data_IF_169731172794
#
_entry.id   IF_169731172794
#
_cell.length_a   1.000
_cell.length_b   1.000
_cell.length_c   1.000
_cell.angle_alpha   90.00
_cell.angle_beta   90.00
_cell.angle_gamma   90.00
#
_symmetry.space_group_name_H-M   'P 1'
#
loop_
_entity.id
_entity.type
_entity.pdbx_description
1 polymer ?
#
# COMPACT_ATOMS: atom_id res chain seq x y z
N UNK A 1 16.46 -46.56 -87.26
CA UNK A 1 16.46 -45.87 -86.35
C UNK A 1 18.11 -45.30 -85.54
N UNK A 2 17.65 -43.78 -85.85
CA UNK A 2 18.96 -43.10 -85.61
C UNK A 2 18.75 -42.85 -84.21
N UNK A 3 20.06 -43.35 -83.37
CA UNK A 3 20.43 -42.93 -81.91
C UNK A 3 20.78 -41.75 -81.57
N UNK A 4 19.64 -41.32 -80.27
CA UNK A 4 20.08 -40.01 -79.66
C UNK A 4 20.92 -39.69 -79.07
N UNK A 5 22.01 -38.70 -79.33
CA UNK A 5 23.03 -38.40 -78.25
C UNK A 5 22.73 -38.18 -76.90
N UNK A 6 23.22 -39.17 -76.30
CA UNK A 6 23.44 -38.89 -74.49
C UNK A 6 23.65 -37.86 -74.39
N UNK A 7 24.32 -36.75 -74.86
CA UNK A 7 24.16 -35.53 -74.34
C UNK A 7 23.00 -34.48 -73.75
N UNK A 8 21.78 -35.27 -74.57
CA UNK A 8 20.35 -34.41 -74.23
C UNK A 8 19.96 -35.08 -72.96
N UNK A 9 20.11 -36.53 -72.43
CA UNK A 9 19.81 -36.78 -71.01
C UNK A 9 20.21 -36.14 -69.78
N UNK A 10 21.30 -35.73 -69.87
CA UNK A 10 22.06 -35.50 -69.21
C UNK A 10 22.02 -33.86 -68.74
N UNK A 11 21.14 -32.92 -69.20
CA UNK A 11 20.90 -31.72 -68.79
C UNK A 11 19.01 -31.65 -68.27
N UNK A 12 18.49 -33.16 -68.38
CA UNK A 12 17.27 -32.72 -67.77
C UNK A 12 17.32 -33.37 -66.16
N UNK A 13 18.54 -33.74 -65.93
CA UNK A 13 18.35 -34.49 -64.30
C UNK A 13 19.09 -33.46 -63.92
N UNK A 14 19.46 -32.30 -63.74
CA UNK A 14 20.54 -31.20 -63.40
C UNK A 14 18.69 -30.05 -63.13
N UNK A 15 17.94 -29.86 -63.74
CA UNK A 15 16.85 -29.02 -63.49
C UNK A 15 15.64 -29.71 -62.93
N UNK A 16 15.82 -30.95 -62.30
CA UNK A 16 14.90 -31.15 -61.24
C UNK A 16 14.68 -32.14 -59.78
N UNK A 17 16.21 -31.43 -59.95
CA UNK A 17 16.99 -31.13 -58.18
C UNK A 17 16.70 -29.71 -57.42
N UNK A 18 16.22 -28.82 -58.50
CA UNK A 18 15.79 -27.13 -57.75
C UNK A 18 14.44 -27.47 -56.81
N UNK A 19 13.52 -28.30 -57.33
CA UNK A 19 12.15 -27.69 -56.44
C UNK A 19 12.20 -28.61 -54.63
N UNK A 20 13.44 -28.03 -54.11
CA UNK A 20 13.61 -28.04 -52.92
C UNK A 20 11.95 -27.64 -52.14
N UNK A 21 10.91 -28.29 -52.74
CA UNK A 21 9.95 -28.15 -51.39
C UNK A 21 10.47 -27.20 -50.65
N UNK A 22 10.41 -26.18 -50.36
CA UNK A 22 10.72 -25.26 -49.00
C UNK A 22 9.54 -25.82 -48.01
N UNK A 23 9.82 -27.12 -47.24
CA UNK A 23 9.14 -27.61 -46.17
C UNK A 23 8.40 -26.23 -45.31
N UNK A 24 7.58 -25.69 -45.52
CA UNK A 24 6.93 -24.40 -44.41
C UNK A 24 7.60 -24.58 -43.15
N UNK A 25 8.69 -24.00 -42.75
CA UNK A 25 9.20 -24.23 -41.42
C UNK A 25 8.43 -23.33 -41.17
N UNK A 26 7.82 -24.36 -39.07
CA UNK A 26 6.81 -23.96 -39.04
C UNK A 26 7.39 -22.68 -38.24
N UNK A 27 6.56 -21.18 -38.57
CA UNK A 27 7.07 -19.97 -38.32
C UNK A 27 7.21 -20.10 -36.61
N UNK A 28 8.56 -19.61 -36.07
CA UNK A 28 8.72 -19.47 -34.77
C UNK A 28 8.65 -18.02 -34.16
N UNK A 29 8.19 -18.61 -33.02
CA UNK A 29 7.79 -16.99 -32.13
C UNK A 29 9.12 -16.33 -31.79
N UNK A 30 9.61 -14.60 -32.26
CA UNK A 30 10.70 -14.09 -31.85
C UNK A 30 10.31 -13.65 -30.41
N UNK A 31 10.73 -14.40 -28.95
CA UNK A 31 11.08 -13.59 -27.85
C UNK A 31 11.78 -12.76 -27.63
N UNK A 32 11.69 -11.47 -27.48
CA UNK A 32 12.32 -10.12 -26.19
C UNK A 32 12.35 -9.90 -25.15
N UNK A 33 13.43 -10.13 -24.60
CA UNK A 33 13.19 -10.27 -22.79
C UNK A 33 14.57 -9.05 -22.44
N UNK A 34 13.86 -8.17 -21.83
CA UNK A 34 14.97 -7.14 -20.95
C UNK A 34 15.32 -7.29 -19.94
N UNK A 35 16.65 -7.80 -19.61
CA UNK A 35 17.21 -8.15 -18.21
C UNK A 35 16.75 -6.79 -17.20
N UNK A 36 16.48 -5.30 -17.73
CA UNK A 36 16.84 -4.36 -17.33
C UNK A 36 15.52 -3.71 -16.66
N UNK A 37 14.15 -4.04 -17.61
CA UNK A 37 13.19 -3.15 -17.43
C UNK A 37 12.21 -4.51 -17.10
N UNK A 38 12.56 -6.12 -17.30
CA UNK A 38 11.87 -6.80 -16.88
C UNK A 38 10.72 -7.12 -18.29
N UNK A 39 10.80 -6.20 -19.24
CA UNK A 39 9.91 -6.24 -20.55
C UNK A 39 10.16 -7.66 -20.93
N UNK A 40 9.11 -8.16 -21.16
CA UNK A 40 9.04 -9.61 -22.02
C UNK A 40 8.06 -9.38 -23.10
N UNK A 41 8.08 -9.81 -24.66
CA UNK A 41 6.99 -9.58 -25.33
C UNK A 41 7.66 -10.97 -26.64
N UNK A 42 6.34 -11.27 -27.70
CA UNK A 42 6.58 -12.09 -28.78
C UNK A 42 6.25 -11.44 -29.55
N UNK A 43 6.97 -11.57 -31.27
CA UNK A 43 6.73 -11.35 -31.96
C UNK A 43 6.07 -12.05 -32.16
N UNK A 44 4.85 -12.23 -32.89
CA UNK A 44 3.96 -13.73 -33.57
C UNK A 44 3.92 -13.72 -34.78
N UNK A 45 3.57 -12.61 -35.72
CA UNK A 45 4.33 -12.45 -37.13
C UNK A 45 4.75 -11.56 -37.71
N UNK A 46 4.99 -10.80 -38.63
CA UNK A 46 5.06 -9.43 -39.02
C UNK A 46 4.48 -8.37 -38.40
N UNK A 47 3.22 -8.47 -38.25
CA UNK A 47 2.47 -7.37 -37.20
C UNK A 47 1.63 -7.32 -35.84
N UNK A 48 1.97 -8.54 -35.54
CA UNK A 48 1.18 -8.90 -34.10
C UNK A 48 2.59 -9.38 -33.20
N UNK A 49 1.82 -8.34 -32.12
CA UNK A 49 3.01 -8.62 -31.05
C UNK A 49 2.64 -8.92 -29.78
N UNK A 50 2.73 -10.27 -28.90
CA UNK A 50 1.75 -10.53 -27.91
C UNK A 50 3.15 -10.19 -26.71
N UNK A 51 2.61 -8.93 -25.77
CA UNK A 51 3.40 -8.05 -25.03
C UNK A 51 2.56 -8.72 -23.43
N UNK A 52 3.66 -9.13 -22.63
CA UNK A 52 3.85 -9.38 -20.88
C UNK A 52 3.42 -8.02 -20.81
N UNK A 53 2.61 -7.87 -19.64
CA UNK A 53 2.11 -6.84 -18.45
C UNK A 53 2.64 -7.40 -17.40
N UNK A 54 3.73 -7.10 -16.70
CA UNK A 54 3.67 -7.04 -15.56
C UNK A 54 3.36 -6.26 -14.73
N UNK A 55 2.08 -6.10 -13.90
CA UNK A 55 1.28 -5.19 -12.99
C UNK A 55 1.89 -5.42 -11.44
N UNK A 56 3.07 -5.52 -11.44
CA UNK A 56 3.71 -5.23 -10.02
C UNK A 56 3.98 -3.95 -10.15
N UNK A 57 3.52 -3.19 -9.30
CA UNK A 57 3.24 -1.70 -9.48
C UNK A 57 3.38 -1.02 -7.75
N UNK A 58 4.11 -0.23 -7.29
CA UNK A 58 3.98 0.17 -6.27
C UNK A 58 2.33 0.93 -5.77
N UNK A 59 1.34 0.64 -5.53
CA UNK A 59 0.40 0.62 -5.43
C UNK A 59 -0.05 1.18 -3.81
N UNK A 60 -0.61 2.37 -3.39
CA UNK A 60 -1.29 3.14 -2.72
C UNK A 60 -1.78 1.90 -1.30
N UNK A 61 -2.05 1.30 -0.06
CA UNK A 61 -2.23 0.52 0.93
C UNK A 61 -3.13 1.43 1.35
N UNK A 62 -4.69 0.94 1.12
CA UNK A 62 -5.46 1.70 2.00
C UNK A 62 -5.88 0.90 3.50
N UNK A 63 -5.52 0.02 3.62
CA UNK A 63 -5.87 -0.61 4.75
C UNK A 63 -4.19 -1.05 6.07
N UNK A 64 -3.32 -0.23 5.86
CA UNK A 64 -2.41 -0.06 6.59
C UNK A 64 -2.53 0.26 7.94
N UNK A 65 -2.35 -0.41 8.81
CA UNK A 65 -2.26 0.00 10.12
C UNK A 65 -1.17 0.95 10.78
N UNK A 66 -0.27 1.45 9.82
CA UNK A 66 1.14 2.31 9.82
C UNK A 66 0.35 3.69 9.85
N UNK A 67 -0.57 3.37 8.74
CA UNK A 67 -1.34 5.06 8.51
C UNK A 67 -2.10 5.54 9.88
N UNK A 68 -3.14 4.39 10.17
CA UNK A 68 -3.70 4.53 11.57
C UNK A 68 -2.89 5.62 12.65
N UNK A 69 -2.01 4.40 12.82
CA UNK A 69 -0.54 5.19 13.78
C UNK A 69 -0.12 6.52 14.08
N UNK A 70 -0.05 6.88 12.51
CA UNK A 70 0.70 8.00 11.68
C UNK A 70 -0.76 9.32 12.08
N UNK A 71 -1.61 8.63 11.82
CA UNK A 71 -2.54 9.75 11.63
C UNK A 71 -3.05 10.00 13.47
N UNK A 72 -2.70 9.12 14.30
CA UNK A 72 -3.09 9.16 15.89
C UNK A 72 -1.71 10.05 16.35
N UNK A 73 -0.61 10.48 15.67
CA UNK A 73 0.36 11.10 16.15
C UNK A 73 0.79 12.63 15.42
N UNK A 74 -0.29 13.08 14.80
CA UNK A 74 0.16 14.16 13.88
C UNK A 74 -1.29 14.79 14.18
N UNK A 75 -1.21 15.52 15.67
CA UNK A 75 -2.45 16.27 16.11
C UNK A 75 -2.38 17.38 15.68
N UNK A 76 -2.01 17.70 15.03
CA UNK A 76 -1.83 19.62 14.03
C UNK A 76 -2.08 19.60 12.46
N UNK A 77 -2.24 17.97 12.05
CA UNK A 77 -2.00 17.81 10.41
C UNK A 77 -1.54 18.78 9.58
N UNK A 78 0.14 18.95 10.41
CA UNK A 78 0.83 19.72 9.41
C UNK A 78 1.06 18.90 7.91
N UNK A 79 0.91 17.68 7.83
CA UNK A 79 1.44 16.91 6.89
C UNK A 79 0.23 16.88 6.18
N UNK A 80 0.04 17.76 5.07
CA UNK A 80 -0.69 17.19 3.60
C UNK A 80 -1.51 15.69 3.48
N UNK A 81 -2.39 15.26 3.96
CA UNK A 81 -2.78 13.74 4.39
C UNK A 81 -2.82 13.00 3.33
N UNK A 82 -2.00 13.21 2.26
CA UNK A 82 -1.98 12.60 0.72
C UNK A 82 -1.18 11.19 0.43
N UNK A 83 -0.31 11.58 1.66
CA UNK A 83 1.21 10.41 1.39
C UNK A 83 0.51 9.08 1.95
N UNK A 84 0.14 8.61 1.71
CA UNK A 84 -0.22 6.50 1.94
C UNK A 84 0.79 5.72 1.21
N UNK A 85 1.37 4.52 2.75
CA UNK A 85 2.41 4.40 1.97
C UNK A 85 2.18 3.25 0.70
N UNK A 86 3.39 2.98 -0.10
CA UNK A 86 3.21 2.21 -1.00
C UNK A 86 3.66 0.65 -0.80
N UNK A 87 2.47 -0.16 -1.05
CA UNK A 87 3.14 -1.42 -0.92
C UNK A 87 3.23 -2.18 -2.56
N UNK A 88 3.61 -3.20 -2.49
CA UNK A 88 4.12 -3.71 -3.70
C UNK A 88 2.78 -4.86 -4.33
N UNK A 89 2.11 -4.62 -5.15
CA UNK A 89 0.66 -4.77 -5.63
C UNK A 89 0.81 -5.49 -7.09
N UNK A 90 0.88 -7.00 -6.84
CA UNK A 90 1.08 -7.52 -8.63
C UNK A 90 -0.05 -8.20 -8.66
N UNK A 91 -1.24 -7.81 -8.38
CA UNK A 91 -2.50 -8.48 -8.56
C UNK A 91 -3.16 -8.79 -9.08
N UNK A 92 -2.46 -8.20 -10.61
CA UNK A 92 -3.06 -8.06 -12.19
C UNK A 92 -2.23 -8.68 -13.16
N UNK A 93 -1.25 -9.48 -12.91
CA UNK A 93 -0.53 -10.24 -14.08
C UNK A 93 -1.14 -9.79 -15.61
N UNK A 94 -1.02 -9.55 -16.47
CA UNK A 94 -1.68 -9.14 -18.02
C UNK A 94 -1.23 -9.83 -18.95
N UNK A 95 -2.00 -10.19 -20.38
CA UNK A 95 -1.16 -10.39 -21.54
C UNK A 95 -2.13 -9.54 -22.50
N UNK A 96 -1.18 -8.67 -23.29
CA UNK A 96 -2.04 -7.93 -24.00
C UNK A 96 -1.35 -8.23 -25.31
N UNK A 97 -2.54 -8.07 -26.47
CA UNK A 97 -2.23 -8.04 -27.69
C UNK A 97 -1.68 -6.65 -28.36
N UNK A 98 -0.62 -6.29 -28.84
CA UNK A 98 -0.41 -4.83 -29.77
C UNK A 98 -0.04 -5.17 -31.08
N UNK A 99 0.02 -3.93 -31.57
CA UNK A 99 1.14 -3.71 -32.93
C UNK A 99 2.39 -3.70 -32.92
N UNK A 100 3.09 -4.46 -33.36
CA UNK A 100 5.04 -4.61 -33.63
C UNK A 100 5.34 -3.35 -34.41
N UNK A 101 5.12 -2.58 -34.95
CA UNK A 101 4.72 -1.33 -35.09
C UNK A 101 5.12 0.02 -34.79
N UNK A 102 3.64 -0.20 -33.86
CA UNK A 102 3.40 0.90 -33.10
C UNK A 102 2.90 0.34 -31.19
N UNK A 103 4.01 0.36 -30.79
CA UNK A 103 3.78 -0.14 -29.12
C UNK A 103 2.92 0.56 -28.26
N UNK A 104 2.93 1.53 -28.70
CA UNK A 104 1.68 2.25 -27.86
C UNK A 104 0.33 2.65 -28.13
N UNK A 105 0.19 2.08 -29.59
CA UNK A 105 -1.16 1.82 -30.08
C UNK A 105 -1.83 0.63 -29.72
N UNK A 106 -3.50 1.01 -29.37
CA UNK A 106 -4.25 -0.24 -29.49
C UNK A 106 -4.08 -1.29 -30.43
N UNK A 107 -4.97 -2.24 -30.85
CA UNK A 107 -5.28 -3.20 -31.80
C UNK A 107 -6.62 -2.48 -32.32
N UNK A 108 -6.74 -2.05 -33.59
CA UNK A 108 -7.84 -0.95 -33.86
C UNK A 108 -8.74 -2.10 -33.75
N UNK A 109 -9.80 -2.26 -33.71
CA UNK A 109 -11.22 -2.81 -34.15
C UNK A 109 -11.11 -3.18 -35.26
N UNK A 110 -11.19 -2.15 -36.23
CA UNK A 110 -10.98 -2.65 -37.88
C UNK A 110 -9.84 -3.42 -38.47
N UNK A 111 -9.17 -3.63 -37.43
CA UNK A 111 -7.97 -4.85 -38.44
C UNK A 111 -8.44 -5.72 -38.37
N UNK A 112 -9.68 -6.43 -37.68
CA UNK A 112 -10.31 -7.99 -38.34
C UNK A 112 -9.38 -8.66 -37.94
N UNK A 113 -8.56 -8.62 -36.87
CA UNK A 113 -7.71 -10.32 -36.78
C UNK A 113 -8.44 -10.89 -35.59
N UNK A 114 -8.28 -12.38 -35.52
CA UNK A 114 -8.54 -12.75 -34.59
C UNK A 114 -6.87 -13.20 -33.60
N UNK A 115 -6.68 -13.72 -32.85
CA UNK A 115 -5.63 -14.73 -32.09
C UNK A 115 -6.52 -15.61 -30.96
N UNK A 116 -5.90 -16.62 -30.87
CA UNK A 116 -5.84 -17.91 -30.19
C UNK A 116 -4.59 -18.31 -29.31
N UNK A 117 -4.47 -18.59 -27.93
CA UNK A 117 -3.52 -19.23 -27.40
C UNK A 117 -4.60 -20.91 -27.31
N UNK A 118 -3.96 -21.74 -27.47
CA UNK A 118 -4.53 -22.99 -27.11
C UNK A 118 -5.62 -23.00 -27.24
N UNK A 119 -6.30 -23.03 -28.42
CA UNK A 119 -7.38 -22.75 -29.23
C UNK A 119 -8.50 -21.49 -28.41
N UNK A 120 -8.44 -20.46 -26.87
CA UNK A 120 -8.89 -19.75 -26.66
C UNK A 120 -9.00 -18.39 -27.23
N UNK A 121 -9.70 -17.97 -27.45
CA UNK A 121 -9.80 -16.57 -27.89
C UNK A 121 -8.80 -15.46 -27.11
N UNK A 122 -8.34 -14.85 -27.42
CA UNK A 122 -7.63 -13.73 -26.48
C UNK A 122 -8.48 -12.23 -27.04
N UNK A 123 -8.99 -12.02 -25.46
CA UNK A 123 -10.01 -10.67 -26.17
C UNK A 123 -8.96 -9.59 -26.11
N UNK A 124 -9.34 -9.01 -27.05
CA UNK A 124 -8.82 -7.75 -27.22
C UNK A 124 -9.50 -6.27 -26.64
N UNK A 125 -8.28 -5.24 -26.19
CA UNK A 125 -8.93 -3.99 -25.97
C UNK A 125 -9.20 -3.03 -27.15
N UNK A 126 -10.29 -2.61 -27.06
CA UNK A 126 -10.70 -1.79 -28.15
C UNK A 126 -10.71 -0.30 -27.35
N UNK A 127 -10.59 1.04 -27.69
CA UNK A 127 -10.42 2.19 -26.75
C UNK A 127 -11.92 2.98 -26.62
N UNK A 128 -12.95 1.92 -27.52
CA UNK A 128 -14.37 1.92 -26.55
C UNK A 128 -14.78 1.50 -25.37
N UNK A 129 -13.97 0.33 -24.61
CA UNK A 129 -14.09 -0.23 -23.95
C UNK A 129 -13.63 -0.09 -22.35
N UNK A 130 -12.92 1.08 -21.67
CA UNK A 130 -11.71 0.81 -20.82
C UNK A 130 -12.21 0.10 -19.60
N UNK A 131 -13.28 -0.16 -19.35
CA UNK A 131 -13.39 -1.36 -18.05
C UNK A 131 -13.36 -3.02 -18.07
N UNK A 132 -13.37 -3.11 -19.44
CA UNK A 132 -12.59 -4.47 -20.07
C UNK A 132 -11.48 -4.56 -19.90
N UNK A 133 -10.43 -3.71 -19.75
CA UNK A 133 -9.23 -3.47 -20.18
C UNK A 133 -8.44 -4.76 -19.11
N UNK A 134 -9.13 -4.62 -17.76
CA UNK A 134 -8.38 -5.29 -16.52
C UNK A 134 -8.24 -7.25 -16.39
N UNK A 135 -9.87 -7.08 -16.71
CA UNK A 135 -10.24 -8.62 -16.63
C UNK A 135 -9.43 -9.28 -17.86
N UNK A 136 -9.73 -8.84 -19.41
CA UNK A 136 -9.44 -9.39 -20.28
C UNK A 136 -7.65 -9.93 -20.69
N UNK A 137 -6.66 -9.20 -19.44
CA UNK A 137 -5.26 -8.88 -19.84
C UNK A 137 -4.82 -10.17 -18.79
N UNK A 138 -5.74 -10.02 -18.09
CA UNK A 138 -5.71 -11.18 -16.44
C UNK A 138 -6.15 -12.79 -17.04
N UNK A 139 -7.45 -12.89 -17.45
CA UNK A 139 -7.64 -13.80 -18.35
C UNK A 139 -6.64 -14.34 -19.57
N UNK A 140 -6.55 -13.89 -20.27
CA UNK A 140 -5.76 -14.27 -21.05
C UNK A 140 -3.93 -14.62 -20.94
N UNK A 141 -3.85 -13.99 -19.39
CA UNK A 141 -2.13 -14.27 -18.77
C UNK A 141 -2.97 -15.96 -18.31
N UNK A 142 -3.68 -16.07 -17.46
CA UNK A 142 -4.01 -17.39 -17.17
C UNK A 142 -4.06 -18.50 -18.03
N UNK A 143 -4.27 -17.87 -19.37
CA UNK A 143 -4.30 -18.57 -20.49
C UNK A 143 -3.06 -19.43 -20.34
N UNK A 144 -2.02 -18.80 -20.84
CA UNK A 144 -0.57 -18.92 -21.03
C UNK A 144 -0.15 -19.80 -19.48
N UNK A 145 -0.69 -19.41 -18.73
CA UNK A 145 -0.02 -19.53 -16.84
C UNK A 145 -0.07 -20.98 -16.59
N UNK A 146 -1.63 -21.55 -16.76
CA UNK A 146 -2.13 -22.96 -16.85
C UNK A 146 -1.36 -23.44 -17.38
N UNK A 147 -1.01 -23.61 -18.77
CA UNK A 147 -0.22 -24.01 -20.08
C UNK A 147 1.16 -24.57 -19.30
N UNK A 148 2.27 -23.52 -18.92
CA UNK A 148 3.43 -23.38 -18.49
C UNK A 148 3.30 -24.76 -17.53
N UNK A 149 2.27 -24.43 -16.24
CA UNK A 149 2.28 -25.31 -14.83
C UNK A 149 1.91 -27.08 -15.07
N UNK A 150 1.17 -27.21 -16.94
CA UNK A 150 0.42 -28.12 -17.29
C UNK A 150 1.58 -28.69 -17.76
N UNK A 151 3.58 -28.25 -17.96
CA UNK A 151 4.08 -28.08 -19.18
C UNK A 151 3.64 -28.34 -20.68
N UNK A 152 2.37 -27.80 -21.34
CA UNK A 152 2.37 -28.05 -22.84
C UNK A 152 2.85 -26.66 -23.25
N UNK A 153 2.82 -27.26 -24.84
CA UNK A 153 3.20 -26.42 -25.54
C UNK A 153 2.13 -25.37 -25.33
N UNK A 154 3.09 -24.03 -25.50
CA UNK A 154 1.58 -22.85 -25.83
C UNK A 154 1.70 -22.08 -27.52
N UNK A 155 0.83 -22.53 -27.98
CA UNK A 155 0.64 -22.41 -29.34
C UNK A 155 0.05 -21.13 -29.43
N UNK A 156 0.20 -19.53 -29.85
CA UNK A 156 -0.47 -18.92 -30.59
C UNK A 156 -0.94 -19.41 -32.26
N UNK A 157 -2.20 -18.64 -32.82
CA UNK A 157 -2.98 -18.76 -33.61
C UNK A 157 -3.20 -17.30 -33.88
N UNK A 158 -2.42 -16.83 -35.26
CA UNK A 158 -3.44 -15.53 -35.80
C UNK A 158 -4.16 -15.97 -36.74
N UNK A 159 -5.46 -15.32 -37.25
CA UNK A 159 -6.48 -15.21 -38.25
C UNK A 159 -6.82 -14.10 -38.62
N UNK A 160 -7.24 -14.26 -40.17
CA UNK A 160 -7.55 -13.21 -40.86
C UNK A 160 -8.85 -12.19 -40.54
N UNK A 161 -9.63 -13.07 -39.80
CA UNK A 161 -10.62 -12.28 -39.52
C UNK A 161 -11.26 -12.63 -38.31
N UNK A 162 -11.82 -11.55 -37.29
CA UNK A 162 -12.09 -11.22 -36.34
C UNK A 162 -13.38 -12.10 -35.62
N UNK A 163 -14.73 -12.58 -36.50
CA UNK A 163 -16.02 -12.64 -36.47
C UNK A 163 -15.79 -14.36 -36.30
N UNK A 164 -14.87 -14.69 -35.89
CA UNK A 164 -14.26 -16.47 -35.92
C UNK A 164 -15.58 -16.83 -34.60
N UNK A 165 -15.86 -15.91 -33.17
CA UNK A 165 -16.94 -16.36 -32.26
C UNK A 165 -18.49 -17.25 -33.25
N UNK A 166 -18.88 -16.06 -33.97
CA UNK A 166 -20.46 -15.90 -34.46
C UNK A 166 -20.39 -17.46 -35.29
N UNK A 167 -19.62 -18.17 -36.44
CA UNK A 167 -19.52 -18.62 -37.37
C UNK A 167 -19.01 -20.22 -36.75
N UNK A 168 -17.98 -20.12 -35.75
CA UNK A 168 -17.69 -21.97 -35.66
C UNK A 168 -18.69 -22.53 -34.91
N UNK A 169 -19.26 -21.54 -33.87
CA UNK A 169 -21.21 -22.61 -33.43
C UNK A 169 -21.78 -22.95 -34.48
N UNK A 170 -21.34 -22.38 -35.31
CA UNK A 170 -23.07 -22.45 -36.47
C UNK A 170 -22.46 -23.62 -37.24
N UNK A 171 -21.01 -23.82 -37.72
CA UNK A 171 -21.16 -24.53 -39.25
C UNK A 171 -19.66 -25.14 -38.95
N UNK A 172 -18.73 -24.99 -37.58
CA UNK A 172 -17.89 -26.32 -37.36
C UNK A 172 -16.65 -26.12 -38.51
N UNK A 173 -16.65 -25.07 -39.23
CA UNK A 173 -15.25 -24.43 -40.28
C UNK A 173 -14.58 -23.97 -39.66
N UNK A 174 -13.25 -24.85 -39.54
CA UNK A 174 -12.51 -24.07 -38.60
C UNK A 174 -11.16 -23.64 -39.95
N UNK A 175 -11.52 -22.10 -39.78
CA UNK A 175 -10.39 -21.48 -40.87
C UNK A 175 -9.46 -21.44 -40.46
N UNK A 176 -8.22 -21.94 -41.72
CA UNK A 176 -6.81 -21.91 -41.17
C UNK A 176 -6.04 -20.73 -40.54
N UNK A 177 -5.16 -20.63 -39.70
CA UNK A 177 -4.71 -19.62 -39.47
C UNK A 177 -3.47 -19.28 -40.26
N UNK A 178 -3.53 -18.00 -40.55
CA UNK A 178 -2.65 -17.20 -41.11
C UNK A 178 -0.83 -17.75 -40.26
N UNK A 179 -0.94 -17.64 -39.34
CA UNK A 179 0.30 -17.76 -38.38
C UNK A 179 -0.25 -18.93 -37.52
N UNK A 180 1.12 -19.55 -37.77
CA UNK A 180 0.67 -20.90 -36.03
C UNK A 180 2.25 -21.04 -35.40
N UNK A 181 2.30 -20.29 -34.25
CA UNK A 181 3.82 -20.53 -33.51
C UNK A 181 3.25 -20.90 -32.19
N UNK A 182 4.55 -21.68 -32.02
CA UNK A 182 5.06 -22.04 -30.74
C UNK A 182 5.44 -20.64 -29.51
N UNK A 183 5.20 -20.26 -28.77
CA UNK A 183 5.79 -19.48 -27.64
C UNK A 183 6.42 -20.11 -27.12
N UNK A 184 7.65 -20.17 -26.58
CA UNK A 184 8.56 -19.92 -25.94
C UNK A 184 8.09 -18.99 -24.48
N UNK A 185 7.86 -19.68 -23.12
CA UNK A 185 7.74 -18.15 -22.14
C UNK A 185 8.62 -18.86 -20.81
N UNK A 186 9.79 -19.89 -20.69
CA UNK A 186 10.50 -19.67 -19.84
C UNK A 186 11.04 -18.83 -18.98
N UNK A 187 11.16 -17.63 -20.08
CA UNK A 187 11.47 -16.54 -19.52
C UNK A 187 10.32 -15.62 -18.61
N UNK A 188 9.54 -15.96 -18.21
CA UNK A 188 7.63 -15.52 -18.04
C UNK A 188 8.42 -15.19 -16.21
N UNK A 189 8.85 -16.32 -15.96
CA UNK A 189 8.85 -16.18 -14.08
C UNK A 189 10.25 -15.65 -13.65
N UNK A 190 11.34 -15.27 -14.65
CA UNK A 190 12.09 -14.25 -14.74
C UNK A 190 11.70 -13.07 -14.65
N UNK A 191 10.80 -12.53 -15.69
CA UNK A 191 10.45 -11.16 -15.98
C UNK A 191 9.36 -10.70 -14.71
N UNK A 192 8.66 -11.83 -14.48
CA UNK A 192 8.12 -11.79 -13.27
C UNK A 192 8.92 -11.53 -11.52
N UNK A 193 9.88 -11.87 -11.44
CA UNK A 193 10.82 -11.74 -10.80
C UNK A 193 10.94 -10.18 -10.52
N UNK A 194 12.10 -9.71 -11.76
CA UNK A 194 12.34 -8.46 -12.04
C UNK A 194 11.38 -7.54 -11.70
N UNK A 195 10.49 -7.53 -12.61
CA UNK A 195 9.28 -6.82 -12.08
C UNK A 195 8.59 -6.49 -10.64
N UNK A 196 8.61 -7.40 -10.04
CA UNK A 196 8.41 -7.72 -8.40
C UNK A 196 9.81 -6.94 -7.71
N UNK A 197 10.60 -7.21 -7.85
CA UNK A 197 12.11 -6.46 -7.83
C UNK A 197 11.60 -4.96 -7.81
N UNK A 198 11.58 -4.20 -8.94
CA UNK A 198 11.81 -3.02 -9.35
C UNK A 198 10.74 -1.95 -9.35
N UNK A 199 9.51 -2.81 -8.59
CA UNK A 199 8.53 -2.43 -7.97
C UNK A 199 8.24 -2.00 -6.32
N UNK A 200 8.86 -3.14 -5.85
CA UNK A 200 9.65 -2.75 -4.72
C UNK A 200 10.76 -2.19 -4.27
N UNK A 201 11.54 -2.14 -5.30
CA UNK A 201 12.64 -0.32 -4.93
C UNK A 201 11.64 0.79 -5.35
N UNK A 202 10.87 0.87 -6.28
CA UNK A 202 9.94 2.04 -6.23
C UNK A 202 8.81 2.16 -5.11
N UNK A 203 8.68 1.41 -4.07
CA UNK A 203 7.69 1.41 -3.06
C UNK A 203 9.11 1.98 -2.44
N UNK A 204 9.91 1.63 -2.32
CA UNK A 204 10.33 1.63 -0.93
C UNK A 204 11.22 3.46 -1.07
N UNK A 205 11.47 3.89 -2.19
CA UNK A 205 12.08 5.20 -2.70
C UNK A 205 10.47 6.17 -2.47
N UNK A 206 9.85 5.77 -2.66
CA UNK A 206 8.14 6.75 -2.43
C UNK A 206 8.25 6.60 -0.70
N UNK A 207 8.39 5.66 -0.36
CA UNK A 207 7.66 5.62 1.41
C UNK A 207 9.15 6.30 2.21
N UNK A 208 10.10 5.89 1.47
CA UNK A 208 11.66 6.73 1.76
C UNK A 208 11.07 8.07 1.99
N UNK A 209 10.63 8.86 0.96
CA UNK A 209 9.97 10.39 0.68
C UNK A 209 8.88 10.67 1.71
N UNK A 210 7.87 9.51 1.85
CA UNK A 210 7.08 10.01 2.90
C UNK A 210 7.56 9.76 4.30
N UNK A 211 8.32 8.72 4.97
CA UNK A 211 9.06 8.82 6.00
C UNK A 211 10.11 9.63 6.59
N UNK A 212 10.67 10.32 5.64
CA UNK A 212 11.45 11.76 5.85
C UNK A 212 10.63 12.70 6.32
N UNK A 213 9.94 13.01 5.62
CA UNK A 213 8.57 14.08 5.85
C UNK A 213 8.11 13.88 7.20
N UNK A 214 7.77 12.68 7.62
CA UNK A 214 7.30 12.32 8.76
C UNK A 214 8.28 12.74 9.73
N UNK A 215 9.89 12.38 9.60
CA UNK A 215 10.71 12.56 10.27
C UNK A 215 10.59 13.79 10.78
N UNK A 216 10.89 14.94 10.01
CA UNK A 216 11.08 16.27 9.85
C UNK A 216 9.45 16.89 11.12
N UNK A 217 8.61 15.94 10.80
CA UNK A 217 7.74 16.60 11.72
C UNK A 217 7.58 16.22 13.40
N UNK A 218 7.95 14.73 13.69
CA UNK A 218 8.13 14.36 14.69
C UNK A 218 9.63 15.04 15.29
N UNK A 219 10.40 15.42 14.62
CA UNK A 219 11.48 16.28 15.13
C UNK A 219 11.15 17.74 15.87
N UNK A 220 10.35 18.23 14.72
CA UNK A 220 9.67 19.74 15.08
C UNK A 220 8.91 19.54 16.47
N UNK A 221 7.91 18.42 16.46
CA UNK A 221 6.80 18.38 17.83
C UNK A 221 7.58 18.06 18.91
N UNK A 222 8.77 17.00 18.80
CA UNK A 222 9.25 16.69 19.93
C UNK A 222 10.21 18.24 20.79
N UNK A 223 10.83 19.13 19.58
CA UNK A 223 11.62 20.34 19.48
C UNK A 223 10.54 21.48 20.51
N UNK A 224 9.26 21.35 20.23
CA UNK A 224 8.33 22.30 20.93
C UNK A 224 8.38 21.72 21.99
N UNK A 225 7.47 20.47 21.98
CA UNK A 225 7.39 20.19 23.44
C UNK A 225 8.68 20.28 24.61
N UNK A 226 9.93 19.92 24.17
CA UNK A 226 10.79 19.97 24.81
C UNK A 226 11.03 21.49 25.11
N UNK A 227 10.79 22.90 24.47
CA UNK A 227 10.46 23.88 24.77
C UNK A 227 9.52 24.46 25.95
N UNK A 228 8.20 23.61 25.10
CA UNK A 228 7.24 24.31 26.34
C UNK A 228 7.46 23.48 27.63
N UNK A 229 8.46 22.55 27.89
CA UNK A 229 8.42 22.37 29.54
C UNK A 229 9.83 22.83 29.95
N UNK A 230 10.93 23.02 28.90
CA UNK A 230 11.16 24.33 29.72
C UNK A 230 11.15 25.84 29.96
N UNK A 231 10.35 25.78 29.08
CA UNK A 231 10.01 27.13 29.31
C UNK A 231 8.79 27.37 30.59
N UNK A 232 8.00 26.03 31.06
CA UNK A 232 7.79 25.80 32.37
C UNK A 232 8.62 25.78 33.73
N UNK A 233 9.41 25.15 33.44
CA UNK A 233 10.51 24.89 34.13
C UNK A 233 11.21 26.47 34.68
N UNK A 234 11.46 27.33 33.51
CA UNK A 234 12.34 28.76 33.85
C UNK A 234 11.32 29.28 34.72
N UNK A 235 9.91 29.24 34.04
CA UNK A 235 8.85 29.95 34.98
C UNK A 235 8.61 29.72 36.50
N UNK A 236 8.48 28.20 36.54
CA UNK A 236 8.52 27.59 38.06
C UNK A 236 9.63 28.14 39.14
N UNK A 237 10.94 28.03 38.20
CA UNK A 237 12.42 28.70 38.82
C UNK A 237 11.91 29.95 39.80
N UNK A 238 11.83 30.49 38.36
CA UNK A 238 11.62 32.48 37.95
C UNK A 238 10.76 32.62 39.95
N UNK A 239 9.40 31.92 39.64
CA UNK A 239 8.31 32.13 41.01
C UNK A 239 8.70 31.58 42.10
N UNK A 240 9.91 30.70 42.04
CA UNK A 240 10.47 29.98 43.17
C UNK A 240 11.88 31.20 43.73
N UNK A 241 12.27 32.17 42.86
CA UNK A 241 13.47 32.86 43.18
C UNK A 241 12.59 33.95 43.65
N UNK A 242 11.81 34.60 43.11
CA UNK A 242 11.00 35.76 43.18
C UNK A 242 9.95 35.98 43.97
N UNK A 243 9.27 34.83 44.69
CA UNK A 243 8.91 34.75 46.48
C UNK A 243 10.01 34.76 47.65
N UNK A 244 11.03 34.27 47.36
CA UNK A 244 11.91 33.88 48.26
C UNK A 244 12.70 36.11 48.74
N UNK A 245 12.66 36.56 47.15
CA UNK A 245 13.15 38.30 47.84
C UNK A 245 12.02 39.12 48.31
N UNK A 246 10.83 38.64 48.44
CA UNK A 246 9.63 38.61 48.79
C UNK A 246 9.03 38.55 49.99
N UNK A 247 9.85 37.17 50.71
CA UNK A 247 9.53 36.79 51.89
C UNK A 247 10.57 37.50 52.29
N UNK A 248 12.11 37.86 52.36
CA UNK A 248 13.00 38.59 52.86
C UNK A 248 12.21 40.38 53.30
N UNK A 249 11.76 40.56 52.87
CA UNK A 249 10.72 41.90 52.68
C UNK A 249 9.87 41.86 53.76
N UNK A 250 9.08 40.97 54.38
CA UNK A 250 7.97 40.42 54.81
C UNK A 250 8.58 40.00 56.34
N UNK A 251 9.47 39.36 56.13
CA UNK A 251 10.46 39.21 57.39
C UNK A 251 10.77 40.71 58.39
N UNK A 252 11.00 41.45 57.40
CA UNK A 252 12.22 42.56 58.09
C UNK A 252 10.88 43.96 58.26
N UNK A 253 9.15 43.77 57.45
CA UNK A 253 8.50 44.25 58.16
C UNK A 253 7.46 44.05 59.50
N UNK A 254 7.84 42.14 60.06
CA UNK A 254 7.62 41.46 60.59
C UNK A 254 8.09 41.50 62.27
N UNK A 255 9.43 42.14 61.61
CA UNK A 255 10.64 42.78 63.18
C UNK A 255 10.20 44.45 63.46
N UNK A 256 10.16 45.13 62.63
CA UNK A 256 9.25 46.59 63.00
C UNK A 256 7.85 46.59 63.82
N UNK A 257 7.16 45.08 63.63
CA UNK A 257 5.43 45.26 64.30
C UNK A 257 5.43 44.75 65.73
N UNK A 258 5.90 43.56 65.86
CA UNK A 258 6.31 43.80 67.70
C UNK A 258 6.26 44.74 68.64
N UNK A 259 5.27 45.89 68.94
CA UNK A 259 5.18 46.01 69.90
C UNK A 259 4.17 47.17 70.30
N UNK A 260 2.59 46.88 69.58
CA UNK A 260 1.37 47.29 70.27
C UNK A 260 -0.02 46.14 70.35
N UNK A 261 0.56 45.27 69.39
CA UNK A 261 -0.89 44.44 68.59
C UNK A 261 -1.22 43.25 69.69
N UNK A 262 -0.45 43.23 70.69
CA UNK A 262 -0.24 42.05 71.89
C UNK A 262 -0.95 42.53 73.12
N UNK A 263 -1.20 44.03 73.26
CA UNK A 263 -1.89 44.35 73.86
C UNK A 263 -3.44 44.55 73.81
N UNK A 264 -3.46 44.71 72.81
CA UNK A 264 -5.54 44.88 71.98
C UNK A 264 -5.76 43.18 72.34
N UNK A 265 -4.88 42.24 71.97
CA UNK A 265 -5.06 41.19 71.81
C UNK A 265 -5.81 40.50 73.86
N UNK A 266 -5.18 40.92 74.96
CA UNK A 266 -5.77 40.73 76.04
C UNK A 266 -7.19 41.01 76.18
N UNK A 267 -7.57 42.64 75.79
CA UNK A 267 -8.72 43.37 76.06
C UNK A 267 -10.29 42.95 75.28
N UNK A 268 -10.13 41.55 73.89
CA UNK A 268 -11.00 40.95 73.34
C UNK A 268 -11.08 39.67 73.97
N UNK A 269 -11.52 39.31 75.17
CA UNK A 269 -11.95 37.77 75.81
C UNK A 269 -13.29 38.25 75.45
N UNK A 270 -13.76 36.98 74.06
CA UNK A 270 -15.30 36.53 73.85
C UNK A 270 -15.88 36.49 74.79
N UNK A 271 -17.22 37.26 75.16
CA UNK A 271 -18.16 36.43 75.57
C UNK A 271 -18.91 34.77 74.52
N UNK A 272 -19.02 34.22 75.56
CA UNK A 272 -19.83 32.36 74.67
C UNK A 272 -20.62 33.61 73.75
N UNK A 273 -20.78 33.28 72.39
CA UNK A 273 -21.81 33.14 71.10
C UNK A 273 -21.56 32.04 70.89
N UNK A 274 -22.51 30.93 70.84
CA UNK A 274 -23.39 30.21 69.86
C UNK A 274 -23.54 30.99 68.58
N UNK A 275 -23.67 29.79 67.74
CA UNK A 275 -23.81 30.21 66.41
C UNK A 275 -23.26 30.92 65.55
N UNK A 276 -21.96 29.61 65.03
CA UNK A 276 -21.42 29.66 63.24
C UNK A 276 -22.45 28.60 62.86
N UNK A 277 -23.68 29.48 61.81
CA UNK A 277 -23.95 28.89 60.62
C UNK A 277 -22.92 27.90 59.95
N UNK A 278 -23.28 26.52 59.82
CA UNK A 278 -22.92 25.36 58.90
C UNK A 278 -23.17 25.69 57.76
N UNK A 279 -23.02 26.59 57.09
CA UNK A 279 -23.44 26.91 55.24
C UNK A 279 -22.58 26.89 54.58
N UNK A 280 -22.64 25.66 53.51
CA UNK A 280 -21.22 25.05 52.61
C UNK A 280 -20.08 23.89 53.33
N UNK A 281 -20.95 22.95 54.17
CA UNK A 281 -20.49 21.75 54.27
C UNK A 281 -21.11 21.24 53.04
N UNK A 282 -20.18 20.89 52.02
CA UNK A 282 -20.89 19.71 50.54
C UNK A 282 -21.14 18.86 51.33
N UNK A 283 -21.81 17.82 51.14
CA UNK A 283 -22.60 16.83 51.09
C UNK A 283 -21.58 15.76 50.29
N UNK A 284 -20.37 15.69 51.03
CA UNK A 284 -19.60 14.18 49.89
C UNK A 284 -20.41 13.54 50.13
N UNK A 285 -20.29 12.82 48.36
CA UNK A 285 -20.78 11.91 47.95
C UNK A 285 -20.56 10.58 48.49
N UNK A 286 -21.44 9.75 49.06
CA UNK A 286 -21.03 8.21 49.27
C UNK A 286 -20.43 7.38 48.75
N UNK A 287 -20.40 7.59 47.07
CA UNK A 287 -19.20 7.67 46.26
C UNK A 287 -17.84 8.15 46.34
N UNK A 288 -17.84 9.12 46.67
CA UNK A 288 -16.72 9.81 47.24
C UNK A 288 -15.81 9.26 48.04
N UNK A 289 -16.81 9.10 49.34
CA UNK A 289 -15.94 8.68 50.70
C UNK A 289 -15.75 7.20 50.40
N UNK A 290 -16.08 5.99 49.75
CA UNK A 290 -16.28 4.73 49.58
C UNK A 290 -14.81 4.83 48.40
N UNK A 291 -14.75 5.53 47.45
CA UNK A 291 -13.46 6.08 46.38
C UNK A 291 -12.51 6.12 47.23
N UNK A 292 -11.90 7.06 48.25
CA UNK A 292 -11.03 7.44 49.18
C UNK A 292 -10.76 6.09 50.09
N UNK A 293 -11.91 5.43 50.95
CA UNK A 293 -11.26 4.31 51.24
C UNK A 293 -10.75 3.23 50.80
N UNK A 294 -11.21 2.91 49.68
CA UNK A 294 -10.55 1.85 48.65
C UNK A 294 -9.23 2.44 47.76
N UNK A 295 -8.85 3.65 47.68
CA UNK A 295 -7.48 4.12 47.32
C UNK A 295 -6.64 3.70 48.49
N UNK A 296 -7.15 4.29 49.61
CA UNK A 296 -6.32 3.48 51.25
C UNK A 296 -6.12 2.44 51.34
N UNK A 297 -6.55 1.91 50.98
CA UNK A 297 -6.80 0.06 50.81
C UNK A 297 -5.60 -0.40 49.85
N UNK A 298 -5.98 0.03 48.82
CA UNK A 298 -4.89 -0.39 47.88
C UNK A 298 -3.31 0.42 48.03
N UNK A 299 -2.98 1.25 48.72
CA UNK A 299 -1.75 2.18 48.78
C UNK A 299 -1.52 1.10 50.21
N UNK A 300 -2.34 0.25 50.77
CA UNK A 300 -1.78 -0.55 52.20
C UNK A 300 -1.57 0.43 53.34
N UNK A 301 -2.45 1.41 53.48
CA UNK A 301 -2.35 2.02 54.58
C UNK A 301 -3.61 1.39 55.42
N UNK A 302 -4.82 0.82 55.14
CA UNK A 302 -5.72 0.41 55.75
C UNK A 302 -5.99 -1.04 55.70
N UNK A 303 -6.48 -1.98 56.45
CA UNK A 303 -6.36 -3.37 55.99
C UNK A 303 -8.21 -3.83 55.70
N UNK A 304 -7.92 -4.89 55.25
CA UNK A 304 -9.66 -5.23 54.28
C UNK A 304 -10.64 -5.43 55.31
N UNK A 305 -10.24 -5.63 56.58
CA UNK A 305 -11.15 -5.79 57.46
C UNK A 305 -11.35 -4.61 57.78
N UNK A 306 -10.50 -2.92 58.24
CA UNK A 306 -10.92 -1.95 58.47
C UNK A 306 -11.58 -1.27 57.43
N UNK A 307 -11.06 -1.80 56.03
CA UNK A 307 -11.94 -1.10 54.93
C UNK A 307 -13.60 -1.60 54.36
N UNK A 308 -14.11 -2.61 55.36
CA UNK A 308 -15.26 -3.58 55.13
C UNK A 308 -16.41 -2.90 56.31
N UNK A 309 -15.46 -2.58 57.34
CA UNK A 309 -16.35 -2.05 58.02
C UNK A 309 -16.68 -0.21 57.70
N UNK A 310 -15.64 0.28 57.54
CA UNK A 310 -15.76 1.82 57.04
C UNK A 310 -16.97 1.55 55.78
N UNK A 311 -17.08 1.07 55.00
CA UNK A 311 -17.49 0.82 53.86
C UNK A 311 -19.47 0.13 54.51
N UNK A 312 -19.75 -0.56 55.57
CA UNK A 312 -20.91 -0.84 56.22
C UNK A 312 -21.50 0.54 56.85
N UNK A 313 -20.61 1.54 57.70
CA UNK A 313 -21.08 2.42 58.36
C UNK A 313 -21.04 3.34 57.32
N UNK A 314 -20.62 3.40 56.40
CA UNK A 314 -21.28 4.53 54.83
C UNK A 314 -22.49 4.20 54.42
N UNK A 315 -22.72 2.82 54.50
CA UNK A 315 -23.96 2.09 53.43
C UNK A 315 -24.74 2.28 54.37
N UNK A 316 -24.87 2.28 55.51
CA UNK A 316 -25.51 2.73 56.70
C UNK A 316 -26.15 4.07 57.00
N UNK A 317 -25.78 5.21 56.43
CA UNK A 317 -25.89 6.15 57.18
C UNK A 317 -26.67 7.30 56.16
#
# INVERSE_FOLDING_TARGET
MKSLPASVVCMLIVSLASCAVMAATPKQSIEHFDLKTGKLYWDLDGEVRLRYIPNCQADRNYADTVYELMRELDPFSILDYSGRPYIVSCKKRGLRVTYRLREDEMFPEAYGKAITINDKIIKYYTESFEIIKDRSDSDNYQNIYAALQAQKPIVAAVYRNSYFETLNHVIGYREKPEAQVVINASTLDEADRINANLASVEAKQRNNKIYHKYWVVLFLDVALLSLLVFGLFLIQRWILCSSRASFEKISTYKARFKTPALEFLKIIKPKRSTIIKTDNLKTYSVADELLKWAQLKEAGVVSEEEFQDARRKIMSK
#
